data_IF_354981825794
#
_entry.id   IF_354981825794
#
_cell.length_a   1.000
_cell.length_b   1.000
_cell.length_c   1.000
_cell.angle_alpha   90.00
_cell.angle_beta   90.00
_cell.angle_gamma   90.00
#
_symmetry.space_group_name_H-M   'P 1'
#
loop_
_entity.id
_entity.type
_entity.pdbx_description
1 polymer ?
#
# COMPACT_ATOMS: atom_id res chain seq x y z
N UNK A 1 12.80 -29.25 9.77
CA UNK A 1 11.00 -28.73 9.24
C UNK A 1 11.36 -27.61 9.84
N UNK A 2 10.63 -26.49 8.61
CA UNK A 2 10.42 -24.94 9.42
C UNK A 2 9.07 -25.30 10.85
N UNK A 3 8.44 -26.04 10.27
CA UNK A 3 7.30 -26.30 11.38
C UNK A 3 5.93 -25.50 10.80
N UNK A 4 6.10 -24.44 10.23
CA UNK A 4 4.86 -23.36 9.76
C UNK A 4 5.69 -22.91 8.35
N UNK A 5 4.51 -21.95 7.86
CA UNK A 5 4.52 -21.52 6.48
C UNK A 5 3.47 -19.87 6.58
N UNK A 6 4.16 -18.84 6.49
CA UNK A 6 3.43 -17.81 5.98
C UNK A 6 2.48 -18.26 4.71
N UNK A 7 1.06 -17.82 5.26
CA UNK A 7 0.21 -17.43 4.21
C UNK A 7 -0.43 -16.32 3.35
N UNK A 8 -0.56 -15.31 4.29
CA UNK A 8 -0.40 -13.67 3.48
C UNK A 8 -0.18 -12.71 4.12
N UNK A 9 -0.20 -11.56 3.32
CA UNK A 9 0.42 -10.31 4.14
C UNK A 9 -0.77 -9.75 5.50
N UNK A 10 -0.78 -9.45 6.42
CA UNK A 10 -1.76 -9.51 7.36
C UNK A 10 -1.76 -7.44 7.44
N UNK A 11 -0.52 -6.97 7.58
CA UNK A 11 -0.94 -5.58 8.09
C UNK A 11 0.50 -4.72 7.15
N UNK A 12 0.27 -3.62 6.85
CA UNK A 12 1.37 -2.41 5.97
C UNK A 12 0.69 -1.52 7.63
N UNK A 13 2.04 -0.71 8.03
CA UNK A 13 1.75 0.06 8.88
C UNK A 13 3.13 1.41 8.57
N UNK A 14 2.16 2.57 8.13
CA UNK A 14 3.23 3.65 7.75
C UNK A 14 2.83 4.76 8.78
N UNK A 15 3.78 5.40 9.10
CA UNK A 15 4.56 6.44 10.21
C UNK A 15 3.86 8.02 9.28
N UNK A 16 3.13 8.73 9.49
CA UNK A 16 2.64 9.86 8.72
C UNK A 16 2.76 11.67 9.69
N UNK A 17 3.39 11.79 8.94
CA UNK A 17 3.90 13.26 9.28
C UNK A 17 2.60 14.32 9.46
N UNK A 18 1.71 13.67 8.25
CA UNK A 18 0.51 14.40 7.67
C UNK A 18 -0.73 13.56 7.88
N UNK A 19 -1.49 13.25 8.95
CA UNK A 19 -2.28 12.01 9.29
C UNK A 19 -3.70 11.95 8.38
N UNK A 20 -3.94 13.73 8.35
CA UNK A 20 -5.28 14.23 7.39
C UNK A 20 -4.81 13.80 6.30
N UNK A 21 -4.13 14.37 5.64
CA UNK A 21 -3.82 13.96 3.85
C UNK A 21 -3.50 12.82 3.56
N UNK A 22 -2.82 12.16 4.48
CA UNK A 22 -2.55 10.61 4.36
C UNK A 22 -4.06 9.77 4.47
N UNK A 23 -4.70 10.09 5.15
CA UNK A 23 -6.04 9.38 5.08
C UNK A 23 -6.72 9.28 4.08
N UNK A 24 -7.23 10.85 3.70
CA UNK A 24 -7.86 11.15 2.63
C UNK A 24 -7.31 10.64 1.30
N UNK A 25 -5.56 10.92 1.28
CA UNK A 25 -5.06 9.93 -0.11
C UNK A 25 -5.79 8.34 -0.28
N UNK A 26 -5.64 7.85 0.90
CA UNK A 26 -6.12 6.12 1.16
C UNK A 26 -7.38 5.96 0.84
N UNK A 27 -8.14 7.01 1.59
CA UNK A 27 -9.56 6.75 1.19
C UNK A 27 -10.57 7.54 0.15
N UNK A 28 -10.31 8.99 -0.38
CA UNK A 28 -10.83 9.23 -1.10
C UNK A 28 -10.08 8.89 -2.55
N UNK A 29 -8.85 9.04 -2.54
CA UNK A 29 -8.52 8.91 -4.04
C UNK A 29 -8.26 7.57 -4.60
N UNK A 30 -7.56 6.79 -3.28
CA UNK A 30 -7.80 5.09 -3.67
C UNK A 30 -9.02 4.19 -3.12
N UNK A 31 -9.71 4.51 -2.34
CA UNK A 31 -11.16 4.24 -2.14
C UNK A 31 -10.58 3.15 -1.16
N UNK A 32 -10.18 3.39 -0.19
CA UNK A 32 -9.89 1.92 0.73
C UNK A 32 -11.13 2.16 1.78
N UNK A 33 -11.69 1.07 2.13
CA UNK A 33 -12.64 1.02 3.10
C UNK A 33 -12.17 1.54 4.42
N UNK A 34 -12.62 2.18 5.13
CA UNK A 34 -12.00 2.49 6.57
C UNK A 34 -12.58 1.42 7.64
N UNK A 35 -11.97 1.00 7.94
CA UNK A 35 -12.47 0.16 9.31
C UNK A 35 -12.90 0.74 10.41
N UNK A 36 -12.13 1.65 11.21
CA UNK A 36 -11.70 1.97 12.64
C UNK A 36 -10.62 3.70 12.65
N UNK A 37 -10.72 4.26 13.73
CA UNK A 37 -9.49 4.96 13.89
C UNK A 37 -10.05 6.57 13.19
N UNK A 38 -9.57 7.86 13.30
CA UNK A 38 -9.49 9.16 12.40
C UNK A 38 -8.02 9.55 13.27
N UNK A 39 -8.04 10.91 11.90
CA UNK A 39 -6.95 11.40 12.50
C UNK A 39 -6.98 11.94 13.84
N UNK A 40 -8.03 11.90 15.10
CA UNK A 40 -8.02 12.81 15.92
C UNK A 40 -7.25 11.76 17.08
N UNK A 41 -8.26 10.49 16.43
CA UNK A 41 -7.15 9.13 17.22
C UNK A 41 -5.62 8.80 17.15
N UNK A 42 -5.16 9.70 15.92
CA UNK A 42 -3.93 9.55 15.57
C UNK A 42 -3.35 8.23 15.30
N UNK A 43 -4.95 7.35 14.51
CA UNK A 43 -4.28 6.16 14.01
C UNK A 43 -5.71 5.65 13.07
N UNK A 44 -5.22 5.35 12.04
CA UNK A 44 -6.83 4.82 10.90
C UNK A 44 -6.11 3.75 10.63
N UNK A 45 -7.26 3.02 10.40
CA UNK A 45 -7.21 1.29 9.41
C UNK A 45 -8.01 1.40 8.38
N UNK A 46 -7.51 0.51 7.64
CA UNK A 46 -8.03 0.62 6.17
C UNK A 46 -8.22 -0.95 5.70
N UNK A 47 -9.58 -1.44 5.03
CA UNK A 47 -9.26 -2.43 4.78
C UNK A 47 -8.39 -2.49 3.35
N UNK A 48 -8.00 -3.74 3.49
CA UNK A 48 -7.42 -4.48 2.23
C UNK A 48 -8.02 -5.06 1.38
N UNK A 49 -8.15 -6.56 2.32
CA UNK A 49 -8.92 -7.39 1.66
C UNK A 49 -9.26 -8.27 2.48
N UNK A 50 -10.00 -9.60 2.21
CA UNK A 50 -10.10 -10.62 3.70
C UNK A 50 -8.19 -11.25 3.41
N UNK A 51 -7.84 -11.71 4.79
CA UNK A 51 -6.65 -11.79 5.35
C UNK A 51 -6.87 -13.71 5.89
N UNK A 52 -5.88 -14.37 6.02
CA UNK A 52 -5.59 -15.73 6.37
C UNK A 52 -6.16 -16.16 7.87
N UNK A 53 -6.85 -16.96 7.89
CA UNK A 53 -7.41 -17.39 9.11
C UNK A 53 -8.62 -16.49 10.13
N UNK A 54 -9.35 -15.69 9.02
CA UNK A 54 -10.02 -14.51 9.75
C UNK A 54 -9.14 -13.41 9.94
N UNK A 55 -8.17 -13.06 10.12
CA UNK A 55 -7.29 -11.69 9.91
C UNK A 55 -7.73 -11.04 8.68
N UNK A 56 -8.03 -9.72 9.02
CA UNK A 56 -8.57 -8.87 7.77
C UNK A 56 -7.11 -8.34 7.33
N UNK A 57 -6.46 -8.68 5.96
CA UNK A 57 -5.45 -7.21 5.58
C UNK A 57 -5.80 -5.88 5.69
N UNK A 58 -4.28 -5.56 5.86
CA UNK A 58 -5.44 -4.26 6.33
C UNK A 58 -3.60 -2.75 6.08
N UNK A 59 -4.45 -2.09 5.82
CA UNK A 59 -3.00 -0.54 6.15
C UNK A 59 -3.58 0.49 7.08
N UNK A 60 -2.45 0.37 8.04
CA UNK A 60 -2.27 1.19 9.40
C UNK A 60 -1.73 2.89 8.80
N UNK A 61 -2.34 3.30 9.32
CA UNK A 61 -1.65 4.76 9.52
C UNK A 61 -1.78 5.24 10.91
N UNK A 62 -0.30 5.83 10.83
CA UNK A 62 -0.22 6.03 12.56
C UNK A 62 0.44 7.57 12.61
N UNK A 63 -0.18 8.45 13.49
CA UNK A 63 0.67 9.97 13.26
C UNK A 63 2.01 9.20 13.88
N UNK A 64 2.89 10.04 13.56
CA UNK A 64 4.80 10.37 13.96
C UNK A 64 4.90 10.82 15.38
N UNK A 65 3.67 11.68 15.51
CA UNK A 65 4.12 11.95 16.71
C UNK A 65 3.18 11.18 18.13
N UNK A 66 3.20 10.29 17.34
CA UNK A 66 2.41 9.43 18.91
C UNK A 66 3.47 8.49 19.30
N UNK A 67 4.24 8.92 20.12
CA UNK A 67 5.48 8.30 20.55
C UNK A 67 5.16 6.62 21.43
N UNK A 68 6.01 5.95 21.63
CA UNK A 68 5.80 5.01 22.96
C UNK A 68 4.67 4.40 22.36
N UNK A 69 4.33 3.89 21.25
CA UNK A 69 3.92 2.11 21.21
C UNK A 69 4.45 0.98 22.16
N UNK A 70 4.22 0.43 23.18
CA UNK A 70 5.25 -0.99 23.17
C UNK A 70 4.77 -2.02 22.82
N UNK A 71 5.81 -2.63 22.13
CA UNK A 71 5.73 -4.03 21.51
C UNK A 71 6.18 -3.40 19.62
N UNK A 72 6.16 -2.48 19.65
CA UNK A 72 6.67 -2.32 17.75
C UNK A 72 7.72 -2.42 17.79
N UNK A 73 8.93 -2.16 18.48
CA UNK A 73 10.55 -2.53 18.17
C UNK A 73 10.74 -3.86 19.55
N UNK A 74 11.07 -5.03 18.64
CA UNK A 74 11.76 -6.20 19.63
C UNK A 74 12.37 -5.74 21.18
N UNK A 75 13.35 -4.37 20.94
CA UNK A 75 14.23 -4.30 21.66
C UNK A 75 13.59 -2.87 22.82
N UNK A 76 12.38 -2.72 22.69
CA UNK A 76 12.08 -1.59 23.21
C UNK A 76 12.23 0.14 22.84
N UNK A 77 13.22 -0.24 21.44
CA UNK A 77 13.97 1.09 20.97
C UNK A 77 12.95 1.52 19.83
N UNK A 78 12.89 3.13 19.53
CA UNK A 78 11.96 3.31 18.40
C UNK A 78 12.93 2.88 17.30
N UNK A 79 12.12 2.43 16.36
CA UNK A 79 12.33 2.33 14.84
C UNK A 79 12.97 3.27 14.25
N UNK A 80 14.12 3.00 13.32
CA UNK A 80 14.82 3.76 12.58
C UNK A 80 13.66 4.59 11.87
N UNK A 81 14.28 5.76 12.05
CA UNK A 81 13.80 7.19 11.30
C UNK A 81 12.94 6.56 9.69
N UNK A 82 12.17 7.58 8.87
CA UNK A 82 11.67 6.83 7.42
C UNK A 82 12.09 7.69 6.83
N UNK A 83 12.68 7.49 5.57
CA UNK A 83 13.30 9.01 4.68
C UNK A 83 13.77 8.15 3.96
N UNK A 84 14.82 8.90 3.14
CA UNK A 84 15.89 8.67 2.36
C UNK A 84 16.75 7.39 2.77
N UNK A 85 16.91 7.06 3.90
CA UNK A 85 17.16 5.35 4.46
C UNK A 85 15.80 4.38 4.99
N UNK A 86 15.09 4.89 4.49
CA UNK A 86 13.37 3.65 4.98
C UNK A 86 13.80 2.44 3.66
N UNK A 87 13.93 1.11 4.83
CA UNK A 87 13.22 0.27 3.93
C UNK A 87 12.38 0.07 3.00
N UNK A 88 11.57 0.85 2.98
CA UNK A 88 9.99 0.69 2.43
C UNK A 88 10.85 1.33 1.38
N UNK A 89 10.56 0.67 -0.13
CA UNK A 89 10.44 1.13 -1.33
C UNK A 89 9.34 0.95 -2.08
N UNK A 90 8.44 0.34 -2.07
CA UNK A 90 6.81 0.72 -2.21
C UNK A 90 5.67 -0.62 -1.87
N UNK A 91 4.53 0.33 -1.78
CA UNK A 91 3.68 0.04 -1.79
C UNK A 91 2.37 -1.09 -2.88
N UNK A 92 1.94 -2.01 -3.25
CA UNK A 92 1.46 -2.91 -4.13
C UNK A 92 0.04 -3.53 -4.11
N UNK A 93 -0.92 -2.67 -4.56
CA UNK A 93 -2.11 -2.97 -3.78
C UNK A 93 -2.81 -3.64 -5.32
N UNK A 94 -3.45 -4.85 -5.50
CA UNK A 94 -3.98 -5.59 -6.54
C UNK A 94 -5.35 -5.25 -7.05
N UNK A 95 -5.55 -5.31 -8.04
CA UNK A 95 -7.11 -5.25 -8.72
C UNK A 95 -6.79 -5.82 -10.24
N UNK A 96 -8.07 -6.11 -10.84
CA UNK A 96 -8.07 -6.95 -12.01
C UNK A 96 -7.74 -5.99 -13.03
N UNK A 97 -7.28 -6.51 -14.12
CA UNK A 97 -6.52 -5.93 -15.11
C UNK A 97 -7.23 -4.91 -15.82
N UNK A 98 -8.12 -5.31 -16.16
CA UNK A 98 -9.51 -4.71 -16.98
C UNK A 98 -9.78 -3.21 -15.90
N UNK A 99 -9.69 -3.24 -14.82
CA UNK A 99 -9.92 -1.86 -13.34
C UNK A 99 -9.00 -0.66 -13.99
N UNK A 100 -7.60 -1.24 -13.81
CA UNK A 100 -6.71 -0.24 -14.47
C UNK A 100 -7.25 0.85 -15.44
N UNK A 101 -7.61 0.73 -16.55
CA UNK A 101 -8.38 2.38 -17.18
C UNK A 101 -8.79 2.63 -16.56
N UNK A 102 -10.05 2.28 -15.88
CA UNK A 102 -10.32 3.64 -14.95
C UNK A 102 -9.53 4.07 -13.46
N UNK A 103 -8.66 3.71 -12.89
CA UNK A 103 -7.88 4.10 -12.26
C UNK A 103 -6.98 5.12 -12.53
N UNK A 104 -6.46 4.81 -14.34
CA UNK A 104 -5.78 6.07 -14.61
C UNK A 104 -7.03 7.33 -14.98
N UNK A 105 -7.67 6.77 -15.81
CA UNK A 105 -8.93 8.20 -15.68
C UNK A 105 -9.29 8.85 -14.35
N UNK A 106 -9.53 7.87 -13.89
CA UNK A 106 -9.70 8.40 -11.97
C UNK A 106 -8.42 9.73 -11.55
N UNK A 107 -7.22 8.59 -11.73
CA UNK A 107 -5.66 10.19 -11.21
C UNK A 107 -5.94 10.95 -11.94
N UNK A 108 -6.12 11.10 -13.93
CA UNK A 108 -6.08 12.42 -14.76
C UNK A 108 -7.42 13.28 -14.32
N UNK A 109 -8.94 12.93 -13.84
CA UNK A 109 -9.72 13.79 -13.40
C UNK A 109 -9.03 14.13 -12.10
N UNK A 110 -8.31 13.80 -11.22
CA UNK A 110 -7.85 14.00 -10.14
C UNK A 110 -6.76 15.00 -10.01
N UNK A 111 -5.82 15.18 -11.07
CA UNK A 111 -4.67 15.62 -11.42
C UNK A 111 -3.64 15.15 -10.75
N UNK A 112 -4.03 13.29 -10.34
CA UNK A 112 -3.10 12.88 -9.50
C UNK A 112 -1.77 12.38 -10.74
N UNK A 113 -0.37 12.61 -10.44
CA UNK A 113 0.42 11.69 -11.50
C UNK A 113 0.57 10.94 -11.29
N UNK A 114 0.95 9.95 -12.44
CA UNK A 114 0.90 8.81 -12.45
C UNK A 114 2.29 7.97 -13.54
N UNK A 115 2.57 6.96 -13.39
CA UNK A 115 3.45 6.07 -14.55
C UNK A 115 2.51 4.93 -14.49
N UNK A 116 3.00 4.58 -15.96
CA UNK A 116 2.51 3.39 -15.71
C UNK A 116 4.17 1.91 -16.36
N UNK A 117 4.33 1.55 -15.95
CA UNK A 117 5.76 -0.04 -16.46
C UNK A 117 4.74 -1.32 -16.69
N UNK A 118 5.33 -1.96 -17.70
CA UNK A 118 5.58 -3.24 -18.16
C UNK A 118 6.34 -4.54 -17.73
N UNK A 119 6.05 -5.30 -17.31
CA UNK A 119 6.92 -6.27 -16.30
C UNK A 119 6.07 -7.67 -17.51
N UNK A 120 6.76 -7.70 -18.63
CA UNK A 120 6.21 -8.64 -19.46
C UNK A 120 6.60 -9.83 -19.54
N UNK A 121 8.41 -10.14 -18.53
CA UNK A 121 8.29 -11.60 -17.88
C UNK A 121 7.76 -12.07 -17.02
N UNK A 122 6.96 -11.25 -16.51
CA UNK A 122 5.91 -11.72 -15.48
C UNK A 122 4.12 -11.79 -15.73
N UNK A 123 3.96 -11.02 -16.75
CA UNK A 123 2.71 -10.51 -17.39
C UNK A 123 1.97 -10.10 -16.69
N UNK A 124 2.97 -8.89 -15.37
CA UNK A 124 2.60 -7.62 -15.16
C UNK A 124 2.20 -6.13 -15.75
N UNK A 125 1.65 -5.22 -14.75
CA UNK A 125 1.55 -3.96 -15.27
C UNK A 125 1.13 -3.23 -14.24
N UNK A 126 1.82 -2.52 -13.81
CA UNK A 126 2.17 -1.44 -12.68
C UNK A 126 1.56 -0.16 -13.21
N UNK A 127 0.59 0.32 -12.22
CA UNK A 127 0.45 1.97 -12.37
C UNK A 127 1.09 2.42 -10.90
N UNK A 128 1.96 3.31 -11.06
CA UNK A 128 2.70 3.81 -10.18
C UNK A 128 2.24 5.32 -9.68
N UNK A 129 1.94 5.78 -8.16
CA UNK A 129 1.49 7.14 -7.99
C UNK A 129 2.61 7.21 -6.74
N UNK A 130 2.40 8.52 -5.85
CA UNK A 130 2.70 9.13 -4.91
C UNK A 130 1.48 9.31 -4.21
N UNK A 131 1.65 8.92 -2.80
CA UNK A 131 1.11 9.74 -1.10
C UNK A 131 1.18 10.92 -1.23
N UNK A 132 0.77 11.85 0.06
CA UNK A 132 1.18 13.31 -0.08
C UNK A 132 2.76 13.00 0.67
N UNK A 133 3.08 11.72 1.11
CA UNK A 133 4.40 11.93 1.93
C UNK A 133 5.42 11.42 1.28
N UNK A 134 5.09 10.64 -0.40
CA UNK A 134 6.62 10.24 -1.52
C UNK A 134 6.07 8.78 -1.56
N UNK A 135 5.59 8.17 -0.24
CA UNK A 135 5.34 6.50 -0.47
C UNK A 135 4.99 6.26 -1.91
N UNK A 136 5.57 5.42 -2.07
CA UNK A 136 5.20 4.65 -4.12
C UNK A 136 3.83 3.64 -3.91
N UNK A 137 2.96 4.31 -3.94
CA UNK A 137 1.58 2.86 -4.36
C UNK A 137 1.69 2.57 -6.01
N UNK A 138 1.81 1.58 -6.25
CA UNK A 138 0.89 1.05 -7.19
C UNK A 138 0.27 -0.18 -7.17
N UNK A 139 -0.52 0.27 -8.40
CA UNK A 139 -1.64 -0.61 -8.57
C UNK A 139 -1.38 -1.33 -9.25
N UNK A 140 -0.91 -2.68 -9.41
CA UNK A 140 -0.43 -4.12 -9.72
C UNK A 140 -1.70 -4.41 -10.17
N UNK A 141 -1.66 -5.34 -11.89
CA UNK A 141 -2.99 -6.26 -12.08
C UNK A 141 -1.86 -7.21 -13.28
N UNK A 142 -2.30 -8.57 -13.64
CA UNK A 142 -1.82 -9.38 -14.32
C UNK A 142 -2.23 -9.60 -15.39
N UNK A 143 -1.93 -9.98 -16.31
CA UNK A 143 -3.12 -10.63 -17.74
C UNK A 143 -2.07 -11.30 -18.64
N UNK A 144 -2.67 -12.43 -18.87
CA UNK A 144 -1.48 -13.47 -19.66
C UNK A 144 -0.85 -12.85 -20.67
N UNK A 145 -1.82 -12.05 -21.71
CA UNK A 145 -1.47 -11.27 -22.75
C UNK A 145 -0.23 -10.06 -22.80
N UNK A 146 0.13 -10.07 -21.64
CA UNK A 146 1.33 -9.23 -21.22
C UNK A 146 2.63 -9.90 -21.31
N UNK A 147 2.57 -11.36 -21.25
CA UNK A 147 4.19 -11.90 -20.91
C UNK A 147 4.99 -11.80 -22.11
N UNK A 148 5.32 -11.69 -22.29
CA UNK A 148 6.83 -11.29 -23.43
C UNK A 148 6.55 -12.90 -24.58
N UNK A 149 6.08 -12.80 -25.17
CA UNK A 149 6.71 -14.24 -26.34
C UNK A 149 7.73 -14.13 -27.02
N UNK A 150 8.69 -14.79 -25.98
CA UNK A 150 9.67 -15.33 -26.58
C UNK A 150 9.72 -15.58 -28.38
N UNK A 151 10.38 -14.84 -28.99
CA UNK A 151 10.70 -15.70 -30.40
C UNK A 151 11.46 -16.71 -30.18
N UNK A 152 10.34 -18.47 -30.83
CA UNK A 152 11.56 -19.46 -30.85
C UNK A 152 12.21 -19.15 -31.49
#
# INVERSE_FOLDING_TARGET
>A
MRGFRIRALGEIAIRCNDLVAMAAFYEDLLGLERMSGSPCERIVFFRIAEGFGGHTSVLALFDRAMSGRPGLHPTGEDPPQTGDRSSLHHIALSLPYAEQEAAMAWYEARSQSYRVELFGWIGWRGVFTNDPEGNTVELVAYDADLLDKHPD
#
